data_IF_958693791703
#
_entry.id   IF_958693791703
#
_cell.length_a   1.000
_cell.length_b   1.000
_cell.length_c   1.000
_cell.angle_alpha   90.00
_cell.angle_beta   90.00
_cell.angle_gamma   90.00
#
_symmetry.space_group_name_H-M   'P 1'
#
loop_
_entity.id
_entity.type
_entity.pdbx_description
1 polymer ?
#
# COMPACT_ATOMS: atom_id res chain seq x y z
N UNK A 1 -7.42 -27.95 41.65
CA UNK A 1 -6.93 -27.50 40.40
C UNK A 1 -8.05 -26.75 40.14
N UNK A 2 -7.46 -25.37 39.35
CA UNK A 2 -8.60 -24.55 38.89
C UNK A 2 -7.86 -24.49 37.61
N UNK A 3 -8.95 -24.81 36.65
CA UNK A 3 -8.79 -24.44 35.12
C UNK A 3 -9.08 -23.32 34.77
N UNK A 4 -8.39 -22.34 34.70
CA UNK A 4 -8.72 -21.18 33.77
C UNK A 4 -8.94 -20.93 32.74
N UNK A 5 -9.95 -21.08 31.97
CA UNK A 5 -10.15 -21.03 30.96
C UNK A 5 -9.57 -19.68 30.71
N UNK A 6 -8.41 -19.17 30.23
CA UNK A 6 -8.79 -17.86 29.28
C UNK A 6 -9.49 -17.54 28.14
N UNK A 7 -10.59 -16.37 29.07
CA UNK A 7 -11.51 -16.20 27.20
C UNK A 7 -10.41 -15.07 26.39
N UNK A 8 -10.60 -15.29 25.37
CA UNK A 8 -10.35 -14.56 24.15
C UNK A 8 -11.09 -13.83 24.65
N UNK A 9 -11.26 -12.20 24.56
CA UNK A 9 -11.51 -11.03 24.32
C UNK A 9 -11.01 -10.92 22.98
N UNK A 10 -12.33 -11.56 22.09
CA UNK A 10 -12.13 -10.61 20.58
C UNK A 10 -12.40 -9.33 20.53
N UNK A 11 -10.98 -8.64 20.29
CA UNK A 11 -11.41 -7.19 20.39
C UNK A 11 -12.57 -7.42 18.96
N UNK A 12 -13.38 -6.83 19.26
CA UNK A 12 -14.58 -6.45 18.22
C UNK A 12 -14.04 -5.23 18.22
N UNK A 13 -13.66 -4.54 16.70
CA UNK A 13 -13.46 -3.59 16.63
C UNK A 13 -14.92 -2.72 16.54
N UNK A 14 -15.77 -1.92 17.39
CA UNK A 14 -17.24 -1.64 17.09
C UNK A 14 -16.96 -0.86 15.46
N UNK A 15 -17.61 -1.17 14.87
CA UNK A 15 -17.65 -0.47 13.17
C UNK A 15 -18.98 0.16 13.39
N UNK A 16 -19.00 1.67 13.23
CA UNK A 16 -20.57 2.25 13.88
C UNK A 16 -21.07 2.39 12.09
N UNK A 17 -22.72 2.06 12.47
CA UNK A 17 -23.34 2.47 11.23
C UNK A 17 -23.89 4.15 10.78
N UNK A 18 -23.65 3.98 9.19
CA UNK A 18 -24.19 5.20 8.89
C UNK A 18 -25.54 5.09 8.03
N UNK A 19 -26.48 6.17 8.48
CA UNK A 19 -27.66 5.98 8.31
C UNK A 19 -27.97 7.13 7.26
N UNK A 20 -27.86 6.49 5.23
CA UNK A 20 -28.01 7.53 4.21
C UNK A 20 -30.03 7.52 4.04
N UNK A 21 -30.49 8.51 4.92
CA UNK A 21 -31.70 8.39 4.35
C UNK A 21 -31.86 8.89 2.73
N UNK A 22 -33.07 8.40 1.93
CA UNK A 22 -33.56 8.20 0.65
C UNK A 22 -34.88 8.01 0.26
N UNK A 23 -35.41 9.44 -0.61
CA UNK A 23 -36.69 8.98 -1.05
C UNK A 23 -37.04 7.02 -1.20
N UNK A 24 -36.04 6.18 -1.32
CA UNK A 24 -36.45 4.88 -1.39
C UNK A 24 -36.67 4.24 -0.27
N UNK A 25 -36.22 4.97 0.97
CA UNK A 25 -35.99 4.10 2.01
C UNK A 25 -34.73 4.27 2.93
N UNK A 26 -34.11 4.52 4.22
CA UNK A 26 -32.86 4.18 4.49
C UNK A 26 -32.32 2.86 4.03
N UNK A 27 -30.76 3.59 4.04
CA UNK A 27 -29.90 2.70 4.13
C UNK A 27 -28.68 2.79 4.89
N UNK A 28 -28.21 1.71 5.56
CA UNK A 28 -27.39 1.62 6.92
C UNK A 28 -26.11 0.89 5.73
N UNK A 29 -25.01 1.73 6.25
CA UNK A 29 -23.30 1.15 5.44
C UNK A 29 -22.93 1.23 6.93
N UNK A 30 -21.40 0.34 6.67
CA UNK A 30 -20.34 0.59 7.75
C UNK A 30 -19.44 2.00 7.22
N UNK A 31 -18.76 2.17 7.76
CA UNK A 31 -18.06 3.87 7.02
C UNK A 31 -17.25 3.64 5.54
N UNK A 32 -16.27 2.32 5.29
CA UNK A 32 -15.77 1.62 4.64
C UNK A 32 -16.82 2.00 3.29
N UNK A 33 -17.70 1.08 3.39
CA UNK A 33 -19.20 0.63 2.54
C UNK A 33 -19.02 1.99 1.69
N UNK A 34 -19.67 2.88 2.95
CA UNK A 34 -19.84 3.91 2.33
C UNK A 34 -18.87 5.15 1.75
N UNK A 35 -17.73 4.77 1.88
CA UNK A 35 -16.49 5.61 1.49
C UNK A 35 -16.45 5.37 0.09
N UNK A 36 -16.52 4.25 -0.02
CA UNK A 36 -16.16 3.26 -1.43
C UNK A 36 -17.43 3.64 -2.74
N UNK A 37 -18.43 4.29 -2.04
CA UNK A 37 -19.23 4.93 -3.09
C UNK A 37 -18.56 6.08 -3.25
N UNK A 38 -18.18 6.97 -2.77
CA UNK A 38 -17.35 8.17 -3.02
C UNK A 38 -16.10 7.75 -3.83
N UNK A 39 -15.77 6.48 -4.26
CA UNK A 39 -14.41 6.28 -4.67
C UNK A 39 -13.36 6.21 -4.04
N UNK A 40 -13.34 6.11 -2.08
CA UNK A 40 -12.23 5.88 -1.60
C UNK A 40 -11.95 4.64 -1.04
N UNK A 41 -10.65 4.64 -1.41
CA UNK A 41 -10.88 2.92 -0.61
C UNK A 41 -9.71 2.99 0.59
N UNK A 42 -9.41 1.88 1.43
CA UNK A 42 -8.46 2.68 2.30
C UNK A 42 -7.72 0.96 2.10
N UNK A 43 -6.47 1.56 2.23
CA UNK A 43 -5.34 0.33 2.62
C UNK A 43 -4.24 0.57 3.94
N UNK A 44 -5.12 -0.21 4.63
CA UNK A 44 -4.82 0.16 6.12
C UNK A 44 -4.19 -1.05 6.93
N UNK A 45 -3.12 -0.80 7.77
CA UNK A 45 -2.57 -2.28 8.69
C UNK A 45 -1.76 -2.93 7.20
N UNK A 46 -1.23 -4.05 7.54
CA UNK A 46 0.10 -4.88 6.93
C UNK A 46 -0.69 -5.72 5.68
N UNK A 47 0.02 -5.60 4.60
CA UNK A 47 -0.02 -5.70 3.50
C UNK A 47 0.06 -7.04 2.99
N UNK A 48 -0.85 -8.29 3.45
CA UNK A 48 -0.98 -9.25 2.93
C UNK A 48 -1.71 -10.00 1.92
N UNK A 49 -2.07 -11.05 1.64
CA UNK A 49 -3.09 -11.66 0.44
C UNK A 49 -4.62 -11.09 1.15
N UNK A 50 -4.42 -11.07 1.89
CA UNK A 50 -5.97 -11.07 2.12
C UNK A 50 -6.63 -9.73 1.81
N UNK A 51 -6.21 -8.52 2.37
CA UNK A 51 -5.71 -7.17 2.17
C UNK A 51 -5.52 -6.93 0.59
N UNK A 52 -4.24 -7.65 -0.03
CA UNK A 52 -4.34 -7.27 -1.35
C UNK A 52 -6.02 -7.82 -2.17
N UNK A 53 -6.01 -9.11 -1.98
CA UNK A 53 -7.30 -9.72 -2.95
C UNK A 53 -8.87 -8.31 -2.53
N UNK A 54 -8.66 -7.90 -1.18
CA UNK A 54 -10.14 -6.77 -0.83
C UNK A 54 -9.84 -6.03 -1.87
N UNK A 55 -8.60 -4.99 -1.87
CA UNK A 55 -8.07 -3.82 -2.51
C UNK A 55 -8.21 -3.95 -4.00
N UNK A 56 -7.84 -5.14 -4.31
CA UNK A 56 -7.68 -5.21 -5.83
C UNK A 56 -9.12 -5.38 -6.47
N UNK A 57 -10.45 -6.26 -5.55
CA UNK A 57 -11.35 -5.99 -5.81
C UNK A 57 -12.26 -4.80 -5.87
N UNK A 58 -11.87 -4.19 -5.13
CA UNK A 58 -12.54 -2.65 -5.06
C UNK A 58 -12.13 -2.05 -6.02
N UNK A 59 -10.99 -2.05 -6.63
CA UNK A 59 -10.01 -1.21 -7.70
C UNK A 59 -11.11 -1.60 -8.79
N UNK A 60 -11.37 -3.06 -9.14
CA UNK A 60 -12.19 -3.43 -10.09
C UNK A 60 -13.39 -3.11 -10.07
N UNK A 61 -13.78 -3.23 -8.88
CA UNK A 61 -15.56 -2.88 -8.94
C UNK A 61 -15.86 -1.65 -9.46
N UNK A 62 -14.75 -0.68 -8.93
CA UNK A 62 -15.40 0.78 -8.94
C UNK A 62 -14.81 1.33 -10.76
N UNK A 63 -13.64 0.44 -11.10
CA UNK A 63 -13.54 1.12 -12.87
C UNK A 63 -14.55 0.10 -13.33
N UNK A 64 -15.41 -0.76 -13.33
CA UNK A 64 -16.18 -1.37 -14.19
C UNK A 64 -17.69 -0.57 -13.38
N UNK A 65 -17.84 0.31 -12.66
CA UNK A 65 -18.87 0.54 -12.27
C UNK A 65 -18.95 2.32 -13.30
N UNK A 66 -17.40 2.82 -13.04
CA UNK A 66 -17.83 4.41 -13.81
C UNK A 66 -16.27 4.19 -14.41
N UNK A 67 -15.68 4.87 -15.04
CA UNK A 67 -14.30 5.24 -15.25
C UNK A 67 -13.81 6.72 -15.05
N UNK A 68 -13.55 6.86 -13.47
CA UNK A 68 -13.40 8.49 -13.46
C UNK A 68 -12.24 7.85 -11.86
N UNK A 69 -11.70 8.84 -11.38
CA UNK A 69 -10.68 8.52 -10.07
C UNK A 69 -10.73 8.13 -8.82
N UNK A 70 -10.00 7.06 -8.36
CA UNK A 70 -10.08 6.20 -7.83
C UNK A 70 -9.26 6.83 -6.31
N UNK A 71 -9.55 7.07 -5.16
CA UNK A 71 -8.89 7.52 -4.11
C UNK A 71 -8.25 6.41 -3.03
N UNK A 72 -7.09 5.97 -3.38
CA UNK A 72 -6.35 5.06 -2.26
C UNK A 72 -5.82 5.97 -1.09
N UNK A 73 -6.46 5.71 -0.02
CA UNK A 73 -5.70 6.17 1.37
C UNK A 73 -4.74 5.28 1.63
N UNK A 74 -3.39 5.75 2.46
CA UNK A 74 -2.71 4.64 2.52
C UNK A 74 -1.94 4.78 3.92
N UNK A 75 -2.37 4.05 4.60
CA UNK A 75 -1.55 3.69 6.03
C UNK A 75 -1.28 2.62 6.70
N UNK A 76 0.46 1.84 6.49
CA UNK A 76 0.08 0.50 6.04
C UNK A 76 2.01 0.68 6.72
N UNK A 77 2.48 -0.18 7.50
CA UNK A 77 3.97 -0.88 7.57
C UNK A 77 4.50 -1.33 6.03
N UNK A 78 3.68 -1.83 5.37
CA UNK A 78 3.74 -2.63 4.49
C UNK A 78 3.76 -4.08 4.42
N UNK A 79 4.49 -4.98 4.14
CA UNK A 79 4.67 -6.10 4.11
C UNK A 79 4.95 -6.95 2.78
N UNK A 80 3.81 -8.09 2.25
CA UNK A 80 4.47 -9.23 1.42
C UNK A 80 4.61 -8.01 -0.24
N UNK A 81 5.78 -8.20 -0.57
CA UNK A 81 6.14 -7.94 -1.81
C UNK A 81 4.95 -8.58 -2.57
N UNK A 82 4.74 -9.82 -3.15
CA UNK A 82 3.84 -10.25 -4.06
C UNK A 82 2.00 -9.90 -4.27
N UNK A 83 1.67 -10.10 -2.71
CA UNK A 83 0.52 -9.20 -2.40
C UNK A 83 0.37 -7.43 -2.86
N UNK A 84 1.76 -6.84 -2.78
CA UNK A 84 1.42 -5.23 -3.10
C UNK A 84 2.08 -5.59 -4.49
N UNK A 85 2.55 -6.21 -5.38
CA UNK A 85 2.33 -6.25 -6.67
C UNK A 85 1.13 -6.63 -7.22
N UNK A 86 0.45 -7.41 -6.49
CA UNK A 86 -1.00 -7.77 -7.06
C UNK A 86 -2.33 -6.32 -6.96
N UNK A 87 -1.92 -5.24 -6.01
CA UNK A 87 -2.33 -4.05 -5.82
C UNK A 87 -1.74 -3.44 -6.88
N UNK A 88 -0.50 -2.69 -7.19
CA UNK A 88 -0.06 -2.18 -8.34
C UNK A 88 -0.41 -2.85 -9.68
N UNK A 89 -0.30 -3.75 -9.88
CA UNK A 89 -0.84 -4.18 -11.04
C UNK A 89 -1.96 -4.41 -11.37
N UNK A 90 -3.34 -4.53 -10.40
CA UNK A 90 -4.35 -3.96 -10.69
C UNK A 90 -4.75 -2.62 -10.73
N UNK A 91 -3.62 -1.73 -10.23
CA UNK A 91 -3.89 0.10 -10.47
C UNK A 91 -3.27 0.43 -12.05
N UNK A 92 -2.46 -0.69 -12.28
CA UNK A 92 -1.95 -0.14 -13.83
C UNK A 92 -2.98 -0.92 -15.00
N UNK A 93 -3.66 -2.23 -14.33
CA UNK A 93 -4.57 -2.70 -15.53
C UNK A 93 -6.09 -2.24 -15.43
N UNK A 94 -6.10 -1.22 -14.95
CA UNK A 94 -7.66 -0.61 -14.56
C UNK A 94 -7.62 0.30 -15.75
N UNK A 95 -8.99 1.41 -15.78
CA UNK A 95 -8.76 2.42 -16.88
C UNK A 95 -9.02 3.99 -15.77
N UNK A 96 -9.50 3.96 -14.99
CA UNK A 96 -9.70 4.91 -13.98
C UNK A 96 -7.84 5.24 -13.32
N UNK A 97 -7.63 6.32 -13.43
CA UNK A 97 -6.70 7.10 -12.49
C UNK A 97 -6.88 6.78 -10.84
N UNK A 98 -5.93 5.99 -10.81
CA UNK A 98 -5.63 5.94 -8.90
C UNK A 98 -4.94 7.01 -8.56
N UNK A 99 -5.19 7.85 -7.72
CA UNK A 99 -4.82 8.99 -6.89
C UNK A 99 -4.53 7.96 -5.41
N UNK A 100 -3.11 8.51 -4.67
CA UNK A 100 -2.71 7.90 -3.51
C UNK A 100 -2.40 8.73 -2.72
N UNK A 101 -2.64 8.64 -1.61
CA UNK A 101 -2.57 9.25 -0.40
C UNK A 101 -1.89 9.01 1.09
N UNK A 102 -0.79 9.54 1.15
CA UNK A 102 -0.05 8.60 2.92
C UNK A 102 -0.66 9.27 3.72
N UNK A 103 -0.95 8.48 4.82
CA UNK A 103 -1.48 9.16 6.53
C UNK A 103 -0.83 8.33 7.10
N UNK A 104 -0.46 9.20 8.73
CA UNK A 104 0.28 8.64 9.21
C UNK A 104 1.47 7.60 9.01
N UNK A 105 1.77 6.77 8.54
CA UNK A 105 2.72 5.66 8.33
C UNK A 105 2.43 4.93 6.62
N UNK A 106 3.50 5.14 6.04
CA UNK A 106 3.63 4.37 4.93
C UNK A 106 4.85 3.99 4.39
N UNK A 107 5.32 2.52 5.11
CA UNK A 107 6.65 2.71 5.07
C UNK A 107 7.04 1.04 3.66
N UNK A 108 7.81 0.74 3.58
CA UNK A 108 8.57 -0.54 3.09
C UNK A 108 7.09 -0.58 1.73
N UNK A 109 6.55 -2.03 1.50
CA UNK A 109 5.45 -1.69 -0.07
C UNK A 109 4.36 -0.73 0.64
N UNK A 110 3.88 -0.37 1.40
CA UNK A 110 3.02 1.22 1.48
C UNK A 110 3.66 2.24 0.75
N UNK A 111 4.93 2.42 1.31
CA UNK A 111 5.71 3.42 0.36
C UNK A 111 5.85 3.46 -1.07
N UNK A 112 5.98 2.15 -1.59
CA UNK A 112 6.03 1.57 -3.29
C UNK A 112 4.46 1.92 -3.53
N UNK A 113 3.58 1.46 -2.84
CA UNK A 113 2.18 2.00 -3.25
C UNK A 113 1.80 3.40 -3.40
N UNK A 114 2.19 3.72 -2.53
CA UNK A 114 2.19 5.39 -2.31
C UNK A 114 2.79 6.00 -3.59
N UNK A 115 4.03 5.49 -4.00
CA UNK A 115 4.90 6.03 -5.46
C UNK A 115 3.88 5.93 -6.19
N UNK A 116 3.46 4.80 -6.66
CA UNK A 116 2.52 4.06 -7.66
C UNK A 116 1.02 4.94 -8.16
N UNK A 117 0.45 5.68 -7.49
CA UNK A 117 -0.21 6.59 -7.72
C UNK A 117 -0.12 7.48 -9.26
N UNK A 118 -1.30 7.87 -9.62
CA UNK A 118 -0.97 8.87 -11.36
C UNK A 118 -0.28 10.11 -11.05
N UNK A 119 0.55 10.01 -11.65
CA UNK A 119 1.81 11.12 -11.70
C UNK A 119 1.43 12.17 -11.62
N UNK A 120 1.30 13.22 -10.53
CA UNK A 120 0.62 14.22 -10.44
C UNK A 120 -0.61 14.42 -9.18
N UNK A 121 -0.92 13.19 -8.90
CA UNK A 121 -1.64 13.04 -8.17
C UNK A 121 -1.26 11.83 -6.73
N UNK A 122 -0.04 11.94 -6.55
CA UNK A 122 0.35 11.29 -5.11
C UNK A 122 0.63 12.44 -4.34
N UNK A 123 -0.09 12.14 -2.87
CA UNK A 123 0.07 13.22 -1.78
C UNK A 123 0.83 12.32 -0.56
N UNK A 124 0.81 13.40 0.46
CA UNK A 124 1.17 12.62 1.94
C UNK A 124 0.95 13.58 2.63
N UNK A 125 0.29 13.10 3.80
CA UNK A 125 0.23 14.36 5.03
C UNK A 125 1.19 14.89 5.51
N UNK A 126 1.04 16.16 6.21
CA UNK A 126 2.89 16.77 6.35
C UNK A 126 3.26 15.91 7.14
N UNK A 127 2.00 15.25 8.04
CA UNK A 127 3.09 14.51 9.34
C UNK A 127 2.86 13.16 9.32
N UNK A 128 3.08 12.67 7.38
CA UNK A 128 3.03 11.00 7.19
C UNK A 128 4.47 10.52 7.42
N UNK A 129 4.94 9.36 8.09
CA UNK A 129 6.12 8.87 8.05
C UNK A 129 6.03 8.54 6.99
N UNK A 130 7.19 7.93 5.92
CA UNK A 130 7.57 7.87 4.55
C UNK A 130 8.48 6.48 4.62
N UNK A 131 8.85 5.28 4.46
CA UNK A 131 10.39 4.71 4.66
C UNK A 131 10.32 3.44 3.79
N UNK A 132 11.72 3.59 3.13
CA UNK A 132 11.72 2.91 1.59
C UNK A 132 12.93 2.46 2.36
N UNK A 133 13.03 1.10 1.84
CA UNK A 133 13.96 0.20 2.25
C UNK A 133 14.04 -0.83 0.39
N UNK A 134 15.30 -1.96 0.83
CA UNK A 134 15.34 -2.65 -0.18
C UNK A 134 14.03 -4.18 0.62
N UNK A 135 13.82 -5.14 -0.01
CA UNK A 135 13.20 -6.16 0.19
C UNK A 135 14.01 -7.03 1.29
N UNK A 136 13.17 -7.65 2.74
CA UNK A 136 14.05 -8.47 3.27
C UNK A 136 13.47 -9.55 3.72
N UNK A 137 13.98 -10.83 4.00
CA UNK A 137 13.10 -12.18 4.17
C UNK A 137 13.59 -12.08 5.44
N UNK A 138 12.13 -11.91 6.14
CA UNK A 138 11.60 -12.28 7.70
C UNK A 138 11.84 -13.72 7.93
N UNK A 139 12.49 -13.74 9.21
CA UNK A 139 12.64 -14.86 9.97
C UNK A 139 14.30 -15.92 9.23
N UNK A 140 14.75 -15.32 8.07
CA UNK A 140 16.12 -16.07 7.63
C UNK A 140 15.54 -17.09 6.89
N UNK A 141 16.59 -17.79 6.12
CA UNK A 141 16.33 -18.69 5.53
C UNK A 141 17.38 -19.98 5.71
N UNK A 142 16.64 -20.94 5.46
CA UNK A 142 17.23 -22.52 6.12
C UNK A 142 17.02 -23.42 5.13
N UNK A 143 17.42 -24.62 4.98
CA UNK A 143 17.32 -25.49 3.93
C UNK A 143 18.67 -25.70 3.05
N UNK A 144 18.42 -26.97 2.37
CA UNK A 144 19.56 -27.53 1.16
C UNK A 144 20.58 -26.34 0.87
N UNK A 145 21.60 -26.27 0.33
CA UNK A 145 22.82 -25.21 -0.36
C UNK A 145 21.78 -24.58 -1.48
N UNK A 146 20.95 -25.90 -2.15
CA UNK A 146 20.79 -25.60 -3.41
C UNK A 146 19.32 -24.07 -3.37
N UNK A 147 18.97 -25.07 -2.68
CA UNK A 147 17.47 -23.83 -2.43
C UNK A 147 17.87 -23.04 -1.81
N UNK A 148 18.55 -22.58 -1.14
CA UNK A 148 19.30 -21.21 -0.39
C UNK A 148 19.44 -20.08 -1.39
N UNK A 149 20.38 -21.18 -2.50
CA UNK A 149 20.84 -20.27 -4.02
C UNK A 149 19.55 -19.97 -4.85
N UNK A 150 18.88 -20.35 -4.63
CA UNK A 150 17.46 -20.28 -5.30
C UNK A 150 16.97 -19.11 -5.61
N UNK A 151 16.28 -19.41 -3.39
CA UNK A 151 15.80 -18.25 -2.98
C UNK A 151 16.57 -16.87 -2.87
N UNK A 152 17.87 -17.07 -3.06
CA UNK A 152 18.50 -15.87 -2.43
C UNK A 152 18.58 -15.04 -3.80
N UNK A 153 18.73 -15.90 -5.27
CA UNK A 153 18.44 -15.35 -6.75
C UNK A 153 16.65 -14.87 -7.36
N UNK A 154 15.76 -15.74 -6.04
CA UNK A 154 14.66 -15.27 -6.48
C UNK A 154 14.38 -13.67 -5.93
N UNK A 155 14.80 -13.40 -4.52
CA UNK A 155 14.92 -12.60 -4.01
C UNK A 155 15.70 -10.89 -4.43
N UNK A 156 16.76 -11.16 -5.05
CA UNK A 156 17.76 -10.23 -5.80
C UNK A 156 16.64 -9.69 -7.37
N UNK A 157 15.96 -10.75 -7.62
CA UNK A 157 15.13 -10.50 -9.19
C UNK A 157 14.19 -9.28 -8.68
N UNK A 158 13.32 -9.92 -7.81
CA UNK A 158 12.60 -9.24 -6.89
C UNK A 158 13.20 -7.87 -6.32
N UNK A 159 13.98 -7.38 -5.74
CA UNK A 159 14.42 -6.22 -5.63
C UNK A 159 14.48 -5.33 -6.65
N UNK A 160 15.61 -5.91 -7.61
CA UNK A 160 16.10 -5.20 -8.93
C UNK A 160 14.36 -4.52 -9.20
N UNK A 161 13.99 -5.49 -9.34
CA UNK A 161 12.39 -5.31 -10.19
C UNK A 161 11.70 -4.17 -9.64
N UNK A 162 11.13 -4.49 -8.22
CA UNK A 162 11.39 -3.10 -7.44
C UNK A 162 11.65 -1.79 -7.16
N UNK A 163 13.07 -1.71 -7.56
CA UNK A 163 13.93 -0.56 -7.47
C UNK A 163 13.60 -0.43 -8.86
N UNK A 164 13.63 -1.01 -9.76
CA UNK A 164 13.65 -0.20 -11.18
C UNK A 164 11.89 0.69 -11.28
N UNK A 165 10.72 -0.07 -10.96
CA UNK A 165 10.13 0.63 -10.76
C UNK A 165 9.78 1.93 -10.23
N UNK A 166 10.44 1.90 -8.66
CA UNK A 166 10.81 2.71 -7.90
C UNK A 166 11.37 4.19 -8.66
N UNK A 167 12.57 3.31 -9.13
CA UNK A 167 13.29 4.77 -9.35
C UNK A 167 12.84 5.86 -10.97
N UNK A 168 12.06 4.62 -11.72
CA UNK A 168 10.93 5.13 -12.86
C UNK A 168 9.99 6.32 -12.41
N UNK A 169 9.30 5.65 -11.21
CA UNK A 169 8.32 6.53 -10.52
C UNK A 169 8.65 8.05 -9.99
N UNK A 170 10.01 7.86 -9.40
CA UNK A 170 10.90 8.63 -8.74
C UNK A 170 11.60 9.96 -9.65
N UNK A 171 11.76 9.79 -10.97
CA UNK A 171 12.53 9.99 -11.90
C UNK A 171 14.01 10.20 -11.41
N UNK A 172 14.30 9.06 -10.70
CA UNK A 172 16.01 8.69 -10.50
C UNK A 172 16.67 7.62 -11.08
N UNK A 173 17.77 7.67 -10.94
CA UNK A 173 18.13 5.88 -11.29
C UNK A 173 18.27 5.21 -10.55
N UNK A 174 18.28 3.58 -11.04
CA UNK A 174 18.27 2.38 -10.54
C UNK A 174 19.51 2.35 -9.18
N UNK A 175 20.49 3.28 -9.39
CA UNK A 175 21.62 2.88 -8.95
C UNK A 175 21.98 3.94 -7.50
N UNK A 176 21.00 4.90 -7.53
CA UNK A 176 20.29 5.74 -7.18
C UNK A 176 19.35 5.69 -5.91
N UNK A 177 18.51 4.97 -6.34
CA UNK A 177 16.90 4.08 -5.70
C UNK A 177 17.89 3.04 -4.86
N UNK A 178 18.90 2.53 -5.32
CA UNK A 178 19.55 1.22 -4.50
C UNK A 178 20.09 1.35 -3.70
N UNK A 179 20.73 2.70 -3.24
CA UNK A 179 21.77 3.07 -2.28
C UNK A 179 20.63 4.03 -1.31
N UNK A 180 19.43 4.45 -1.77
CA UNK A 180 18.58 5.28 -0.79
C UNK A 180 17.52 3.84 -0.02
N UNK A 181 17.95 3.30 -0.53
CA UNK A 181 17.03 1.81 -0.24
C UNK A 181 17.81 0.69 0.58
N UNK A 182 19.05 0.70 0.77
CA UNK A 182 19.95 -0.30 0.94
C UNK A 182 19.66 -0.38 2.73
N UNK A 183 18.78 0.05 3.43
CA UNK A 183 18.87 0.13 4.70
C UNK A 183 17.61 1.36 4.97
N UNK A 184 16.93 1.27 6.14
CA UNK A 184 15.77 1.78 6.32
C UNK A 184 15.74 3.67 6.33
N UNK A 185 15.46 4.01 5.12
CA UNK A 185 15.50 5.44 5.21
C UNK A 185 14.24 5.95 5.10
N UNK A 186 14.13 6.70 6.56
CA UNK A 186 12.90 7.47 7.06
C UNK A 186 12.64 8.96 6.59
N UNK A 187 11.90 8.94 5.98
CA UNK A 187 11.63 10.28 5.01
C UNK A 187 10.32 11.06 5.50
N UNK A 188 11.00 12.31 6.18
CA UNK A 188 9.42 13.08 5.97
C UNK A 188 8.50 13.59 4.57
N UNK A 189 7.06 13.35 4.81
CA UNK A 189 6.74 13.92 3.49
C UNK A 189 7.31 14.82 2.62
N UNK A 190 7.70 15.76 2.84
CA UNK A 190 9.02 16.64 2.24
C UNK A 190 10.07 16.44 1.51
N UNK A 191 10.59 15.52 2.22
CA UNK A 191 11.87 14.79 1.48
C UNK A 191 11.46 14.08 0.57
N UNK A 192 10.33 13.24 0.72
CA UNK A 192 9.89 12.29 0.12
C UNK A 192 9.46 13.25 -1.61
N UNK A 193 9.13 14.36 -1.47
CA UNK A 193 8.30 15.05 -2.42
C UNK A 193 9.97 15.76 -3.27
N UNK A 194 11.19 15.50 -2.54
CA UNK A 194 11.99 15.96 -3.39
C UNK A 194 13.42 14.88 -3.81
N UNK A 195 12.49 13.62 -4.05
CA UNK A 195 13.34 12.14 -4.55
C UNK A 195 13.54 12.66 -6.21
N UNK A 196 14.75 12.14 -6.49
CA UNK A 196 14.79 12.30 -8.06
C UNK A 196 13.55 13.63 -8.23
N UNK A 197 13.65 13.63 -9.60
CA UNK A 197 12.87 14.49 -10.73
C UNK A 197 11.42 14.58 -10.13
N UNK A 198 10.79 13.81 -10.15
CA UNK A 198 9.73 13.64 -9.75
C UNK A 198 8.70 13.16 -8.49
N UNK A 199 9.40 12.93 -7.33
CA UNK A 199 9.23 12.65 -5.75
C UNK A 199 8.87 11.47 -5.75
N UNK A 200 9.28 11.06 -4.55
CA UNK A 200 7.85 9.55 -4.47
C UNK A 200 6.72 9.66 -4.16
N UNK A 201 6.28 11.46 -3.68
CA UNK A 201 4.60 11.89 -3.81
C UNK A 201 5.06 13.12 -4.73
N UNK A 202 4.09 13.56 -5.60
CA UNK A 202 3.69 14.70 -6.13
C UNK A 202 3.79 15.88 -4.47
N UNK A 203 2.80 16.26 -4.00
CA UNK A 203 2.50 17.48 -3.52
C UNK A 203 2.36 16.66 -1.63
N UNK A 204 2.42 17.55 -0.59
CA UNK A 204 2.58 17.69 0.72
C UNK A 204 0.92 17.96 1.09
N UNK A 205 -0.02 17.57 1.55
CA UNK A 205 -1.06 18.15 2.26
C UNK A 205 -1.03 18.68 3.83
#
# INVERSE_FOLDING_TARGET
MFNKKKERISNMTYVPQVIEESKHGDRAYDPYSRLLKDRIVFLSGEINQDTADLICAELLFLDAAEEKEIKLYIDSPGGSVTAGFAIYDTMRLIKSKVSTTGLGLCASMGAFLLSSGEPGMRTAAENCEIMIHQPLISGGLSGQTSDICIEAKHMERMKTHLLTIMAKQCGCSVEEMTEMTDRNNWLTASEAAAIGTNGLIDHVI
#
